data_IF_535837805805
#
_entry.id   IF_535837805805
#
_cell.length_a   1.000
_cell.length_b   1.000
_cell.length_c   1.000
_cell.angle_alpha   90.00
_cell.angle_beta   90.00
_cell.angle_gamma   90.00
#
_symmetry.space_group_name_H-M   'P 1'
#
loop_
_entity.id
_entity.type
_entity.pdbx_description
1 polymer ?
#
# COMPACT_ATOMS: atom_id res chain seq x y z
N UNK A 1 23.09 19.40 -26.83
CA UNK A 1 24.32 19.50 -26.40
C UNK A 1 24.86 17.63 -26.56
N UNK A 2 25.33 17.68 -27.82
CA UNK A 2 25.45 16.16 -28.34
C UNK A 2 26.48 15.35 -27.08
N UNK A 3 26.70 13.98 -28.04
CA UNK A 3 27.97 12.98 -27.36
C UNK A 3 26.93 11.84 -26.77
N UNK A 4 26.73 10.77 -27.00
CA UNK A 4 27.40 9.35 -28.42
C UNK A 4 27.79 8.92 -27.98
N UNK A 5 28.06 7.39 -28.36
CA UNK A 5 28.70 6.41 -28.21
C UNK A 5 29.33 5.52 -27.07
N UNK A 6 29.48 4.43 -26.78
CA UNK A 6 30.53 3.45 -26.82
C UNK A 6 29.58 2.09 -26.84
N UNK A 7 29.89 1.62 -27.91
CA UNK A 7 29.65 0.58 -28.50
C UNK A 7 31.69 -0.21 -27.98
N UNK A 8 31.15 -1.70 -27.28
CA UNK A 8 32.36 -2.44 -27.50
C UNK A 8 31.82 -3.78 -27.70
N UNK A 9 31.84 -4.51 -28.99
CA UNK A 9 31.71 -5.81 -29.11
C UNK A 9 33.00 -6.58 -28.45
N UNK A 10 32.81 -7.44 -27.18
CA UNK A 10 33.47 -8.62 -27.06
C UNK A 10 33.30 -9.74 -27.47
N UNK A 11 34.26 -9.74 -28.90
CA UNK A 11 34.10 -11.42 -29.57
C UNK A 11 34.59 -12.31 -28.12
N UNK A 12 34.29 -14.04 -28.57
CA UNK A 12 34.20 -14.78 -27.22
C UNK A 12 36.04 -14.97 -27.34
N UNK A 13 36.33 -16.07 -26.00
CA UNK A 13 37.66 -16.83 -25.91
C UNK A 13 37.71 -17.17 -24.71
N UNK A 14 37.20 -18.59 -24.06
CA UNK A 14 37.39 -19.20 -23.39
C UNK A 14 38.27 -18.68 -22.02
N UNK A 15 37.74 -18.68 -21.11
CA UNK A 15 38.15 -19.05 -19.59
C UNK A 15 37.47 -19.51 -18.68
N UNK A 16 36.73 -20.45 -18.67
CA UNK A 16 36.53 -21.16 -17.74
C UNK A 16 37.38 -21.86 -16.62
N UNK A 17 37.51 -20.52 -15.77
CA UNK A 17 38.96 -20.71 -14.51
C UNK A 17 38.12 -20.04 -13.40
N UNK A 18 37.05 -20.72 -12.35
CA UNK A 18 36.77 -20.52 -11.15
C UNK A 18 35.88 -18.97 -10.68
N UNK A 19 34.88 -18.92 -11.22
CA UNK A 19 33.76 -18.58 -9.98
C UNK A 19 33.67 -19.18 -8.78
N UNK A 20 34.18 -19.43 -7.79
CA UNK A 20 33.76 -19.52 -6.42
C UNK A 20 33.02 -18.30 -6.35
N UNK A 21 31.66 -18.97 -6.50
CA UNK A 21 30.46 -18.73 -6.16
C UNK A 21 30.22 -17.77 -4.66
N UNK A 22 31.27 -16.95 -4.68
CA UNK A 22 31.33 -16.72 -2.89
C UNK A 22 29.64 -15.96 -2.49
N UNK A 23 29.25 -16.15 -1.25
CA UNK A 23 27.64 -16.01 -0.84
C UNK A 23 27.42 -14.97 -0.80
N UNK A 24 26.77 -14.13 -2.14
CA UNK A 24 26.28 -13.20 -2.24
C UNK A 24 25.07 -13.74 -1.81
N UNK A 25 23.94 -12.71 -0.88
CA UNK A 25 23.25 -12.86 -0.12
C UNK A 25 21.98 -12.15 -1.87
N UNK A 26 22.36 -12.09 -2.67
CA UNK A 26 21.56 -11.96 -3.94
C UNK A 26 20.68 -13.02 -4.28
N UNK A 27 20.70 -14.10 -3.91
CA UNK A 27 20.19 -15.10 -4.71
C UNK A 27 18.40 -15.79 -3.86
N UNK A 28 18.55 -14.76 -2.72
CA UNK A 28 16.97 -14.78 -2.03
C UNK A 28 15.90 -14.36 -2.89
N UNK A 29 15.24 -15.25 -3.74
CA UNK A 29 14.30 -15.23 -4.58
C UNK A 29 13.30 -13.78 -3.71
N UNK A 30 12.95 -12.80 -4.15
CA UNK A 30 11.99 -12.11 -3.46
C UNK A 30 10.42 -12.29 -3.19
N UNK A 31 9.98 -12.24 -1.77
CA UNK A 31 8.78 -12.72 -2.08
C UNK A 31 7.75 -11.29 -2.94
N UNK A 32 7.05 -12.44 -4.02
CA UNK A 32 6.11 -11.76 -4.84
C UNK A 32 4.51 -11.60 -3.72
N UNK A 33 4.58 -10.51 -3.25
CA UNK A 33 2.69 -10.50 -2.78
C UNK A 33 1.94 -9.99 -3.74
N UNK A 34 1.04 -10.65 -3.39
CA UNK A 34 -0.53 -10.52 -3.90
C UNK A 34 -1.08 -8.96 -3.22
N UNK A 35 -1.49 -8.39 -3.76
CA UNK A 35 -2.19 -6.72 -3.63
C UNK A 35 -3.80 -7.23 -3.61
N UNK A 36 -3.76 -6.29 -2.10
CA UNK A 36 -5.09 -6.53 -1.49
C UNK A 36 -6.27 -5.60 -2.29
N UNK A 37 -7.27 -5.66 -2.93
CA UNK A 37 -8.33 -4.76 -3.67
C UNK A 37 -9.91 -4.78 -3.01
N UNK A 38 -9.77 -3.59 -2.73
CA UNK A 38 -11.08 -3.17 -1.68
C UNK A 38 -12.05 -2.89 -3.10
N UNK A 39 -13.19 -3.16 -2.49
CA UNK A 39 -14.58 -3.63 -4.18
C UNK A 39 -15.80 -2.68 -3.08
N UNK A 40 -15.47 -2.02 -2.66
CA UNK A 40 -16.32 -0.94 -1.71
C UNK A 40 -16.92 0.56 -2.29
N UNK A 41 -18.16 0.70 -2.95
CA UNK A 41 -18.86 1.49 -3.19
C UNK A 41 -19.50 2.82 -2.09
N UNK A 42 -18.80 3.23 -1.80
CA UNK A 42 -19.77 4.12 -0.76
C UNK A 42 -20.67 5.03 -1.12
N UNK A 43 -21.35 5.56 -0.20
CA UNK A 43 -23.05 6.36 -0.76
C UNK A 43 -22.28 7.40 -1.12
N UNK A 44 -22.68 8.71 -2.18
CA UNK A 44 -22.51 10.05 -2.22
C UNK A 44 -23.18 10.83 -1.13
N UNK A 45 -23.08 11.74 -0.49
CA UNK A 45 -23.48 12.64 0.42
C UNK A 45 -24.64 13.71 -0.94
N UNK A 46 -25.88 13.51 0.06
CA UNK A 46 -27.33 13.99 -0.55
C UNK A 46 -26.96 16.12 -0.45
N UNK A 47 -27.96 16.31 -1.83
CA UNK A 47 -28.28 17.55 -1.37
C UNK A 47 -29.18 17.98 -1.01
N UNK A 48 -29.06 18.74 0.18
CA UNK A 48 -29.94 19.55 0.95
C UNK A 48 -30.83 20.87 0.11
N UNK A 49 -32.19 20.78 0.17
CA UNK A 49 -32.49 21.84 -0.67
C UNK A 49 -32.72 22.82 0.56
N UNK A 50 -32.33 24.17 0.31
CA UNK A 50 -32.39 25.22 1.50
C UNK A 50 -33.51 26.13 1.65
N UNK A 51 -34.41 25.84 0.44
CA UNK A 51 -35.98 26.86 0.06
C UNK A 51 -35.94 28.27 0.07
N UNK A 52 -35.36 28.58 -0.09
CA UNK A 52 -34.83 30.15 -0.45
C UNK A 52 -34.29 30.72 1.44
N UNK A 53 -34.39 30.17 2.00
CA UNK A 53 -33.80 30.66 3.71
C UNK A 53 -32.47 30.96 4.19
N UNK A 54 -31.40 30.83 3.21
CA UNK A 54 -30.40 30.92 3.42
C UNK A 54 -29.56 32.74 4.16
N UNK A 55 -30.72 33.28 3.26
CA UNK A 55 -30.61 34.66 4.27
C UNK A 55 -31.02 34.69 5.55
N UNK A 56 -32.13 34.57 5.91
CA UNK A 56 -32.77 34.26 7.64
C UNK A 56 -31.42 33.59 8.26
N UNK A 57 -30.96 32.58 7.83
CA UNK A 57 -30.44 31.61 8.53
C UNK A 57 -29.05 32.64 8.79
N UNK A 58 -28.04 32.91 7.65
CA UNK A 58 -26.97 33.79 7.48
C UNK A 58 -27.78 35.03 9.22
N UNK A 59 -28.67 35.57 8.37
CA UNK A 59 -28.94 36.97 9.33
C UNK A 59 -29.04 36.15 11.19
N UNK A 60 -29.84 35.52 11.35
CA UNK A 60 -29.97 34.98 12.54
C UNK A 60 -28.36 34.30 13.31
N UNK A 61 -27.85 33.65 12.62
CA UNK A 61 -26.24 33.76 12.86
C UNK A 61 -25.59 34.22 13.21
N UNK A 62 -25.47 35.49 12.66
CA UNK A 62 -24.82 36.53 12.66
C UNK A 62 -25.45 37.69 13.70
N UNK A 63 -26.35 37.65 14.13
CA UNK A 63 -27.35 38.11 15.18
C UNK A 63 -27.20 37.50 16.61
N UNK A 64 -26.94 35.92 16.10
CA UNK A 64 -26.72 35.25 18.11
C UNK A 64 -24.78 35.10 17.73
N UNK A 65 -23.88 35.15 16.84
CA UNK A 65 -22.67 35.05 17.05
C UNK A 65 -22.23 36.74 17.37
N UNK A 66 -23.11 37.55 16.92
CA UNK A 66 -22.82 39.16 17.63
C UNK A 66 -23.00 39.36 19.33
N UNK A 67 -23.76 38.50 19.61
CA UNK A 67 -24.06 38.81 20.96
C UNK A 67 -24.09 37.36 22.28
N UNK A 68 -23.38 36.12 21.81
CA UNK A 68 -22.51 35.51 22.37
C UNK A 68 -21.56 35.37 21.72
N UNK A 69 -20.30 35.56 22.93
CA UNK A 69 -19.11 35.17 22.55
C UNK A 69 -18.45 33.85 22.22
N UNK A 70 -17.58 33.70 20.89
CA UNK A 70 -17.31 32.48 20.58
C UNK A 70 -16.34 31.43 20.89
N UNK A 71 -16.45 31.63 22.25
CA UNK A 71 -15.16 30.43 23.46
C UNK A 71 -16.50 29.34 23.84
N UNK A 72 -16.29 28.87 23.40
CA UNK A 72 -16.86 26.95 23.76
C UNK A 72 -18.54 27.11 23.70
N UNK A 73 -19.12 26.96 23.13
CA UNK A 73 -20.74 26.46 22.48
C UNK A 73 -21.45 25.50 24.12
N UNK A 74 -20.64 24.74 24.60
CA UNK A 74 -21.47 24.21 25.82
C UNK A 74 -20.71 24.34 26.92
N UNK A 75 -21.08 24.76 27.99
CA UNK A 75 -20.33 24.70 29.62
C UNK A 75 -19.80 23.34 29.83
N UNK A 76 -19.22 23.05 30.32
CA UNK A 76 -18.25 21.76 30.84
C UNK A 76 -19.15 20.89 31.07
N UNK A 77 -19.33 19.19 30.89
CA UNK A 77 -20.13 18.38 31.41
C UNK A 77 -21.71 18.22 30.91
N UNK A 78 -21.84 19.00 29.81
CA UNK A 78 -23.25 19.24 28.78
C UNK A 78 -22.83 18.28 27.58
N UNK A 79 -21.53 18.66 27.31
CA UNK A 79 -20.80 17.95 25.85
C UNK A 79 -19.27 17.52 26.44
N UNK A 80 -19.39 16.19 26.34
CA UNK A 80 -17.69 15.53 26.95
C UNK A 80 -17.29 14.83 25.17
N UNK A 81 -15.81 15.48 25.23
CA UNK A 81 -15.36 14.77 23.99
C UNK A 81 -15.52 12.82 24.50
N UNK A 82 -15.88 11.82 23.67
CA UNK A 82 -14.47 10.83 23.76
C UNK A 82 -13.51 10.49 24.10
N UNK A 83 -12.38 10.72 25.51
CA UNK A 83 -11.63 10.59 25.00
C UNK A 83 -10.98 9.89 23.67
N UNK A 84 -9.93 10.47 22.80
CA UNK A 84 -9.29 10.18 22.10
C UNK A 84 -10.05 9.76 20.57
N UNK A 85 -11.67 10.05 20.83
CA UNK A 85 -12.32 10.02 19.32
C UNK A 85 -12.97 11.51 18.76
N UNK A 86 -13.02 11.64 17.73
CA UNK A 86 -13.56 12.68 17.68
C UNK A 86 -15.54 13.17 17.91
N UNK A 87 -15.52 11.67 18.35
CA UNK A 87 -17.31 11.63 19.21
C UNK A 87 -17.60 12.46 20.17
N UNK A 88 -18.29 13.37 20.21
CA UNK A 88 -19.07 14.18 20.94
C UNK A 88 -19.90 13.33 21.92
N UNK A 89 -20.27 12.88 22.90
CA UNK A 89 -21.11 12.56 24.01
C UNK A 89 -22.21 13.66 24.92
N UNK A 90 -23.26 13.05 25.13
CA UNK A 90 -23.88 13.87 26.06
C UNK A 90 -23.51 13.58 27.23
N UNK A 91 -23.13 14.94 28.43
CA UNK A 91 -22.09 15.15 29.38
C UNK A 91 -23.20 14.37 30.49
N UNK A 92 -22.96 14.03 31.72
CA UNK A 92 -23.47 13.72 32.82
C UNK A 92 -24.58 15.05 33.21
N UNK A 93 -24.30 16.13 32.99
CA UNK A 93 -25.24 17.24 33.68
C UNK A 93 -26.67 17.35 33.11
N UNK A 94 -26.69 16.81 31.94
CA UNK A 94 -28.06 16.24 30.70
C UNK A 94 -28.45 15.15 31.75
N UNK A 95 -27.97 14.46 31.73
CA UNK A 95 -28.75 12.56 32.46
C UNK A 95 -28.97 13.22 33.97
N UNK A 96 -28.62 13.99 34.71
CA UNK A 96 -28.59 14.81 36.20
C UNK A 96 -29.92 15.69 35.81
N UNK A 97 -30.44 16.29 34.44
CA UNK A 97 -31.91 17.20 34.22
C UNK A 97 -31.11 18.45 35.25
N UNK A 98 -29.74 18.60 35.42
CA UNK A 98 -29.29 20.28 35.56
C UNK A 98 -29.13 21.24 34.45
N UNK A 99 -30.23 22.01 34.52
CA UNK A 99 -30.40 23.09 33.47
C UNK A 99 -29.79 24.04 33.65
N UNK A 100 -29.35 24.69 35.04
CA UNK A 100 -28.97 26.13 35.79
C UNK A 100 -27.91 26.61 35.34
N UNK A 101 -26.92 25.81 34.80
CA UNK A 101 -25.34 26.65 34.06
C UNK A 101 -25.78 26.99 32.41
N UNK A 102 -26.17 26.19 32.04
CA UNK A 102 -27.19 26.56 30.39
C UNK A 102 -27.43 27.64 30.26
N UNK A 103 -28.76 27.61 31.17
CA UNK A 103 -30.01 28.50 31.37
C UNK A 103 -29.22 29.88 31.99
N UNK A 104 -28.49 29.84 32.98
CA UNK A 104 -27.47 31.30 33.52
C UNK A 104 -26.62 31.87 32.29
N UNK A 105 -26.32 31.01 31.28
CA UNK A 105 -25.50 31.72 30.38
C UNK A 105 -25.81 31.84 29.31
N UNK A 106 -27.36 31.35 28.95
CA UNK A 106 -28.62 31.70 27.76
C UNK A 106 -29.52 33.07 28.50
N UNK A 107 -29.05 33.32 29.48
CA UNK A 107 -30.40 34.11 30.43
C UNK A 107 -31.22 35.42 29.77
N UNK A 108 -30.32 35.89 28.21
CA UNK A 108 -30.46 36.82 27.58
C UNK A 108 -31.72 36.34 26.69
N UNK A 109 -31.47 35.20 25.87
CA UNK A 109 -32.43 34.51 24.86
C UNK A 109 -33.71 33.90 26.22
N UNK A 110 -33.37 33.50 27.47
CA UNK A 110 -34.35 33.13 28.22
C UNK A 110 -35.32 34.69 28.50
N UNK A 111 -35.12 35.77 28.49
CA UNK A 111 -35.65 36.95 29.40
C UNK A 111 -36.59 37.78 27.69
N UNK A 112 -35.84 37.42 26.67
CA UNK A 112 -36.41 37.57 25.34
C UNK A 112 -37.75 36.70 25.22
N UNK A 113 -37.74 35.48 25.58
CA UNK A 113 -38.51 34.23 25.57
C UNK A 113 -39.61 34.64 26.25
N UNK A 114 -39.15 35.19 27.67
CA UNK A 114 -40.72 35.64 28.61
C UNK A 114 -41.08 36.89 28.52
N UNK A 115 -40.20 37.93 27.95
CA UNK A 115 -40.79 38.95 27.06
C UNK A 115 -41.82 38.93 26.13
N UNK A 116 -41.73 37.88 25.46
CA UNK A 116 -42.71 37.78 23.92
C UNK A 116 -43.89 37.06 24.64
N UNK A 117 -43.44 36.21 25.73
CA UNK A 117 -44.75 35.28 26.44
C UNK A 117 -45.37 36.54 27.10
N UNK A 118 -44.69 36.66 28.01
CA UNK A 118 -45.62 37.95 28.15
C UNK A 118 -46.68 38.96 27.60
N UNK A 119 -45.77 39.11 26.35
CA UNK A 119 -46.75 40.17 25.39
C UNK A 119 -47.60 39.03 24.55
N UNK A 120 -47.48 38.04 24.35
CA UNK A 120 -48.47 37.26 24.02
C UNK A 120 -49.65 37.09 24.64
N UNK A 121 -49.79 37.37 25.87
CA UNK A 121 -50.82 37.38 27.42
C UNK A 121 -51.52 38.75 27.18
N UNK A 122 -50.61 39.43 27.29
CA UNK A 122 -51.30 41.00 27.15
C UNK A 122 -51.73 41.86 26.39
N UNK A 123 -51.28 41.67 25.30
CA UNK A 123 -52.38 41.90 23.81
C UNK A 123 -53.60 41.40 23.57
N UNK A 124 -54.02 40.37 23.88
CA UNK A 124 -55.42 39.90 24.18
C UNK A 124 -56.52 40.76 25.23
N UNK A 125 -55.82 40.93 26.38
CA UNK A 125 -56.37 41.87 27.55
C UNK A 125 -56.77 43.35 26.59
N UNK A 126 -55.48 43.72 26.04
CA UNK A 126 -55.43 45.13 25.72
C UNK A 126 -56.58 45.08 25.14
N UNK A 127 -56.49 44.65 23.77
CA UNK A 127 -57.70 44.29 22.71
C UNK A 127 -58.92 43.90 23.32
N UNK A 128 -59.17 43.23 24.03
CA UNK A 128 -60.67 42.92 25.03
C UNK A 128 -60.82 44.45 25.75
N UNK A 129 -59.96 45.08 26.56
CA UNK A 129 -59.96 46.21 27.21
C UNK A 129 -60.66 47.53 26.80
N UNK A 130 -59.87 47.61 25.09
CA UNK A 130 -59.82 48.20 24.34
C UNK A 130 -61.52 48.23 23.76
N UNK A 131 -61.87 46.89 23.24
CA UNK A 131 -63.45 46.45 22.84
C UNK A 131 -64.55 46.99 23.99
N UNK A 132 -64.49 46.96 24.82
CA UNK A 132 -65.05 47.00 26.64
C UNK A 132 -65.01 48.38 26.77
N UNK A 133 -64.08 49.01 26.34
CA UNK A 133 -63.96 50.32 26.82
C UNK A 133 -64.41 51.49 25.79
N UNK A 134 -64.57 50.79 24.57
CA UNK A 134 -65.26 51.48 23.19
C UNK A 134 -66.93 51.31 23.37
N UNK A 135 -67.39 49.92 23.38
CA UNK A 135 -68.66 49.78 24.04
C UNK A 135 -69.27 50.75 24.77
N UNK A 136 -68.55 50.96 26.13
CA UNK A 136 -68.81 52.01 26.86
C UNK A 136 -69.30 53.40 26.61
N UNK A 137 -68.35 53.75 25.90
CA UNK A 137 -67.92 55.35 25.35
C UNK A 137 -69.37 55.81 23.97
N UNK A 138 -69.65 54.84 23.39
CA UNK A 138 -70.23 54.94 22.15
C UNK A 138 -71.68 54.53 22.68
N UNK A 139 -73.04 55.27 23.40
CA UNK A 139 -74.38 55.34 23.14
C UNK A 139 -75.04 56.21 22.38
N UNK A 140 -74.25 56.14 21.07
CA UNK A 140 -75.06 57.19 20.25
C UNK A 140 -74.16 56.66 18.93
N UNK A 141 -74.98 56.44 17.91
CA UNK A 141 -74.74 56.24 16.14
C UNK A 141 -73.66 56.23 15.69
N UNK A 142 -73.05 55.09 14.84
CA UNK A 142 -72.50 55.24 13.35
C UNK A 142 -73.09 56.24 13.01
N UNK A 143 -72.55 57.57 12.58
CA UNK A 143 -72.37 57.85 10.75
C UNK A 143 -71.00 57.45 10.41
N UNK A 144 -70.43 57.35 9.19
CA UNK A 144 -69.54 57.65 7.95
C UNK A 144 -68.88 58.84 8.19
N UNK A 145 -67.65 58.85 8.63
CA UNK A 145 -66.68 59.74 8.53
C UNK A 145 -67.18 60.99 8.37
N UNK A 146 -66.69 62.33 9.81
CA UNK A 146 -66.47 63.75 9.05
C UNK A 146 -65.98 64.35 10.57
N UNK A 147 -64.22 64.22 10.22
CA UNK A 147 -63.18 65.49 10.66
C UNK A 147 -62.18 65.57 10.16
N UNK A 148 -61.54 67.17 9.30
CA UNK A 148 -60.99 67.33 8.38
C UNK A 148 -59.56 67.12 8.79
N UNK A 149 -59.33 67.15 10.33
CA UNK A 149 -58.17 67.06 11.33
C UNK A 149 -57.85 66.23 11.56
N UNK A 150 -58.58 64.65 11.68
CA UNK A 150 -58.29 63.81 11.05
C UNK A 150 -58.13 62.75 10.31
N UNK A 151 -57.90 63.23 9.28
CA UNK A 151 -57.39 62.61 7.97
C UNK A 151 -56.24 62.35 7.69
N UNK A 152 -54.91 63.12 7.92
CA UNK A 152 -53.73 63.02 7.89
C UNK A 152 -53.10 62.06 9.28
N UNK A 153 -54.02 61.97 10.24
CA UNK A 153 -53.89 60.73 11.34
C UNK A 153 -54.22 59.68 10.81
N UNK A 154 -55.22 59.80 10.09
CA UNK A 154 -55.55 58.35 9.52
C UNK A 154 -54.56 57.77 8.27
N UNK A 155 -54.34 58.39 7.16
CA UNK A 155 -53.04 58.02 6.87
C UNK A 155 -52.16 57.77 7.11
N UNK A 156 -51.30 58.28 8.18
CA UNK A 156 -50.30 58.02 8.99
C UNK A 156 -50.88 56.92 9.78
N UNK A 157 -51.67 56.78 10.45
CA UNK A 157 -51.83 55.56 11.16
C UNK A 157 -52.06 54.31 10.17
N UNK A 158 -52.65 54.82 8.47
CA UNK A 158 -52.92 53.61 7.64
C UNK A 158 -51.46 53.31 6.94
N UNK A 159 -50.09 53.78 7.06
CA UNK A 159 -49.04 53.72 6.42
C UNK A 159 -48.09 53.09 7.62
N UNK A 160 -48.99 53.08 8.88
CA UNK A 160 -48.01 52.37 9.95
C UNK A 160 -48.81 51.09 10.15
N UNK A 161 -49.52 50.78 9.72
CA UNK A 161 -50.51 49.42 9.35
C UNK A 161 -49.69 49.01 8.19
N UNK A 162 -49.48 48.94 7.47
CA UNK A 162 -49.31 48.41 6.00
C UNK A 162 -47.66 48.01 6.41
N UNK A 163 -47.19 48.22 6.82
CA UNK A 163 -45.53 47.78 6.69
C UNK A 163 -46.06 46.49 8.29
N UNK A 164 -47.00 46.75 9.10
CA UNK A 164 -47.31 45.67 10.14
C UNK A 164 -47.73 44.80 9.93
N UNK A 165 -48.80 45.07 9.04
CA UNK A 165 -49.57 43.32 8.17
C UNK A 165 -48.06 42.90 7.17
N UNK A 166 -47.65 43.35 6.50
CA UNK A 166 -46.48 42.69 5.63
C UNK A 166 -45.45 42.18 6.56
N UNK A 167 -45.13 42.57 7.64
CA UNK A 167 -44.24 41.71 8.64
C UNK A 167 -45.19 40.78 9.34
N UNK A 168 -46.58 41.05 9.33
CA UNK A 168 -47.24 39.75 9.82
C UNK A 168 -47.43 38.68 8.70
N UNK A 169 -47.47 38.98 7.57
CA UNK A 169 -47.53 38.22 6.60
C UNK A 169 -45.80 37.59 6.23
N UNK A 170 -44.99 38.13 6.01
CA UNK A 170 -43.50 37.67 5.55
C UNK A 170 -42.83 36.76 7.03
N UNK A 171 -43.44 37.15 8.48
CA UNK A 171 -43.26 35.98 9.42
C UNK A 171 -43.84 34.71 9.50
N UNK A 172 -44.99 34.73 9.06
CA UNK A 172 -45.88 33.98 8.61
C UNK A 172 -44.82 32.63 7.66
N UNK A 173 -44.94 33.42 6.57
CA UNK A 173 -43.85 32.31 5.48
C UNK A 173 -42.98 31.97 5.86
N UNK A 174 -42.25 32.71 7.04
CA UNK A 174 -40.87 31.87 7.26
C UNK A 174 -40.88 30.95 8.01
N UNK A 175 -42.11 31.08 9.24
CA UNK A 175 -42.41 30.04 10.11
C UNK A 175 -42.49 28.43 9.28
N UNK A 176 -43.39 28.98 8.27
CA UNK A 176 -44.24 27.82 7.57
C UNK A 176 -43.14 27.11 6.57
N UNK A 177 -42.04 28.07 5.79
CA UNK A 177 -40.94 27.63 5.71
C UNK A 177 -39.99 26.92 6.59
N UNK A 178 -40.04 27.07 7.35
CA UNK A 178 -38.96 26.51 8.86
C UNK A 178 -39.59 25.81 9.56
N UNK A 179 -41.13 25.44 9.51
CA UNK A 179 -41.40 23.95 9.57
C UNK A 179 -41.22 22.72 8.26
N UNK A 180 -41.62 22.97 7.30
CA UNK A 180 -41.33 22.47 6.15
C UNK A 180 -39.58 22.02 5.93
N UNK A 181 -38.63 23.01 6.37
CA UNK A 181 -36.98 22.20 6.46
C UNK A 181 -36.73 21.19 7.49
N UNK A 182 -37.18 21.65 8.91
CA UNK A 182 -37.19 20.75 9.82
C UNK A 182 -38.08 19.78 9.41
N UNK A 183 -39.34 19.29 9.14
CA UNK A 183 -39.36 17.98 8.78
C UNK A 183 -38.88 17.35 7.80
N UNK A 184 -38.08 17.91 6.40
CA UNK A 184 -36.99 17.43 5.62
C UNK A 184 -36.12 17.06 6.53
N UNK A 185 -35.69 17.86 7.25
CA UNK A 185 -34.37 17.74 7.69
C UNK A 185 -34.45 16.37 8.91
N UNK A 186 -35.02 15.89 9.58
CA UNK A 186 -36.01 14.99 10.31
C UNK A 186 -35.68 14.16 9.42
N UNK A 187 -36.50 13.64 8.12
CA UNK A 187 -36.44 12.19 7.54
C UNK A 187 -35.07 12.84 6.88
N UNK A 188 -34.77 13.39 6.33
CA UNK A 188 -33.24 12.94 5.36
C UNK A 188 -32.63 12.71 6.54
N UNK A 189 -32.46 13.02 7.70
CA UNK A 189 -31.35 12.59 8.63
C UNK A 189 -31.42 11.18 9.19
N UNK A 190 -32.61 10.75 8.94
CA UNK A 190 -33.10 9.54 9.57
C UNK A 190 -32.48 8.36 8.65
N UNK A 191 -32.66 8.86 7.51
CA UNK A 191 -31.92 8.17 5.83
C UNK A 191 -30.14 8.50 5.81
N UNK A 192 -29.72 9.31 6.10
CA UNK A 192 -28.12 9.75 6.07
C UNK A 192 -27.73 8.66 7.29
N UNK A 193 -28.33 9.02 8.41
CA UNK A 193 -27.78 8.13 9.62
C UNK A 193 -27.86 6.22 9.51
N UNK A 194 -28.83 6.41 8.62
CA UNK A 194 -28.65 4.67 7.99
C UNK A 194 -27.81 4.43 7.22
N UNK A 195 -27.78 5.06 6.12
CA UNK A 195 -26.99 5.18 4.86
C UNK A 195 -25.39 5.48 5.50
N UNK A 196 -24.90 5.85 6.51
CA UNK A 196 -23.58 6.34 6.87
C UNK A 196 -23.23 4.83 8.04
N UNK A 197 -24.24 4.39 8.49
CA UNK A 197 -24.54 2.93 8.98
C UNK A 197 -23.84 1.80 8.32
N UNK A 198 -24.45 1.74 7.25
CA UNK A 198 -24.23 0.95 6.20
C UNK A 198 -22.80 1.26 5.49
N UNK A 199 -22.22 2.01 5.33
CA UNK A 199 -21.16 2.20 4.50
C UNK A 199 -19.84 2.32 5.88
N UNK A 200 -19.96 2.92 7.05
CA UNK A 200 -19.32 1.93 8.17
C UNK A 200 -19.23 0.35 9.00
N UNK A 201 -20.54 -0.15 8.34
CA UNK A 201 -20.27 -1.32 8.34
C UNK A 201 -19.48 -2.10 7.47
N UNK A 202 -19.64 -1.54 6.21
CA UNK A 202 -18.78 -1.96 4.93
C UNK A 202 -17.48 -1.81 4.73
N UNK A 203 -16.95 -0.54 5.36
CA UNK A 203 -16.15 -0.35 5.72
C UNK A 203 -15.21 -1.26 6.83
N UNK A 204 -15.51 -1.59 7.70
CA UNK A 204 -15.11 -2.51 8.91
C UNK A 204 -14.97 -3.75 8.45
N UNK A 205 -15.85 -4.42 7.55
CA UNK A 205 -15.89 -5.86 6.79
C UNK A 205 -15.06 -6.00 5.99
N UNK A 206 -14.14 -4.47 5.71
CA UNK A 206 -13.39 -4.44 4.51
C UNK A 206 -12.27 -4.50 4.93
N UNK A 207 -11.96 -4.00 6.42
CA UNK A 207 -10.61 -4.12 7.13
C UNK A 207 -10.41 -5.05 7.23
N UNK A 208 -11.26 -6.24 7.98
CA UNK A 208 -11.65 -7.16 8.39
C UNK A 208 -11.21 -8.16 7.20
N UNK A 209 -11.37 -8.03 6.30
CA UNK A 209 -10.51 -8.85 4.98
C UNK A 209 -9.89 -8.54 4.53
N UNK A 210 -9.33 -7.07 4.60
CA UNK A 210 -7.85 -6.92 4.20
C UNK A 210 -6.76 -7.21 5.16
N UNK A 211 -7.20 -7.41 6.54
CA UNK A 211 -5.89 -7.98 7.83
C UNK A 211 -6.04 -9.19 7.43
N UNK A 212 -7.37 -9.93 7.11
CA UNK A 212 -7.09 -11.73 6.95
C UNK A 212 -5.89 -11.87 5.47
N UNK A 213 -6.21 -11.14 4.42
CA UNK A 213 -5.21 -11.02 3.53
C UNK A 213 -3.80 -10.87 3.79
N UNK A 214 -3.60 -9.38 4.75
CA UNK A 214 -2.31 -9.49 4.90
C UNK A 214 -1.83 -10.27 6.01
N UNK A 215 -2.37 -10.91 6.93
CA UNK A 215 -2.28 -12.04 8.39
C UNK A 215 -1.77 -13.54 7.65
N UNK A 216 -2.85 -13.68 6.40
CA UNK A 216 -3.10 -15.11 5.75
C UNK A 216 -2.38 -15.34 4.66
N UNK A 217 -3.28 -14.76 3.84
CA UNK A 217 -2.50 -14.81 2.51
C UNK A 217 -1.14 -14.42 2.39
N UNK A 218 -0.95 -13.55 2.61
CA UNK A 218 0.77 -12.88 2.16
C UNK A 218 1.61 -13.28 3.12
N UNK A 219 0.97 -13.46 4.20
CA UNK A 219 2.25 -14.30 5.36
C UNK A 219 2.40 -16.21 4.54
N UNK A 220 1.31 -16.52 4.41
CA UNK A 220 0.75 -18.07 3.50
C UNK A 220 1.99 -17.83 2.47
N UNK A 221 2.33 -16.84 1.66
CA UNK A 221 3.33 -16.62 0.30
C UNK A 221 4.40 -16.59 0.70
N UNK A 222 4.81 -15.90 1.87
CA UNK A 222 6.02 -15.47 2.53
C UNK A 222 6.33 -17.23 2.95
N UNK A 223 5.79 -17.82 4.03
CA UNK A 223 6.20 -19.18 4.27
C UNK A 223 6.53 -20.50 3.14
N UNK A 224 6.15 -20.41 2.22
CA UNK A 224 6.23 -21.14 0.40
C UNK A 224 7.52 -20.75 0.37
N UNK A 225 7.71 -19.12 0.18
CA UNK A 225 8.85 -18.63 -0.36
C UNK A 225 10.58 -19.40 0.87
N UNK A 226 10.11 -18.95 2.16
CA UNK A 226 11.18 -19.29 2.86
C UNK A 226 11.21 -20.82 3.07
N UNK A 227 10.29 -21.62 2.95
CA UNK A 227 10.37 -23.12 3.23
C UNK A 227 11.13 -23.35 2.12
N UNK A 228 11.18 -22.84 0.79
CA UNK A 228 11.71 -23.83 -0.71
C UNK A 228 13.11 -22.88 -0.30
N UNK A 229 13.48 -21.54 0.05
CA UNK A 229 14.68 -21.34 0.31
C UNK A 229 15.50 -22.05 1.28
N UNK A 230 14.97 -22.39 2.38
CA UNK A 230 15.76 -23.03 3.45
C UNK A 230 16.12 -24.55 3.29
N UNK A 231 15.50 -25.18 2.08
CA UNK A 231 15.97 -26.47 1.51
C UNK A 231 16.54 -26.22 0.55
N UNK A 232 16.83 -25.16 0.11
CA UNK A 232 18.02 -24.72 -1.31
C UNK A 232 19.03 -24.49 -0.41
N UNK A 233 19.62 -23.59 0.51
CA UNK A 233 20.19 -22.95 1.04
C UNK A 233 20.96 -24.30 1.67
N UNK A 234 20.74 -25.13 2.67
CA UNK A 234 21.27 -26.55 2.66
C UNK A 234 21.55 -27.24 1.30
N UNK A 235 20.98 -27.55 0.41
CA UNK A 235 21.89 -28.16 -0.27
C UNK A 235 22.91 -27.69 -1.29
N UNK A 236 23.09 -26.17 -1.31
CA UNK A 236 23.65 -24.69 -1.61
C UNK A 236 24.82 -24.99 -0.63
N UNK A 237 24.89 -24.86 0.44
CA UNK A 237 26.30 -24.95 1.23
C UNK A 237 26.75 -26.61 1.74
N UNK A 238 25.87 -27.43 1.15
CA UNK A 238 26.69 -28.88 0.90
C UNK A 238 27.69 -28.87 -0.66
N UNK A 239 26.96 -28.46 -1.35
CA UNK A 239 27.38 -28.01 -2.87
C UNK A 239 28.37 -26.90 -2.94
N UNK A 240 28.79 -26.10 -2.25
CA UNK A 240 29.68 -25.01 -1.75
C UNK A 240 30.76 -25.95 -0.95
N UNK A 241 30.47 -26.54 0.39
CA UNK A 241 31.50 -27.72 1.08
C UNK A 241 32.25 -28.74 -0.07
N UNK A 242 31.95 -29.03 -1.30
CA UNK A 242 32.23 -30.17 -2.29
C UNK A 242 33.12 -29.41 -2.79
N UNK A 243 32.59 -28.49 -3.48
CA UNK A 243 33.45 -27.62 -4.61
C UNK A 243 34.55 -26.76 -3.84
N UNK A 244 34.20 -25.67 -2.95
CA UNK A 244 35.69 -25.12 -2.44
C UNK A 244 36.44 -26.09 -1.60
N UNK A 245 35.98 -27.56 -1.13
CA UNK A 245 37.30 -28.37 -0.54
C UNK A 245 37.70 -29.04 -2.02
N UNK A 246 37.07 -28.84 -3.18
CA UNK A 246 38.03 -29.41 -4.26
C UNK A 246 37.83 -31.01 -4.47
N UNK A 247 36.62 -31.28 -3.56
CA UNK A 247 36.36 -33.33 -4.13
C UNK A 247 36.32 -33.45 -5.48
N UNK A 248 36.06 -32.38 -6.23
CA UNK A 248 36.10 -32.64 -7.96
C UNK A 248 37.93 -32.78 -8.30
N UNK A 249 38.74 -31.96 -7.73
CA UNK A 249 40.20 -32.34 -8.06
C UNK A 249 40.72 -32.93 -7.15
N UNK A 250 40.77 -33.70 -6.24
CA UNK A 250 40.80 -34.95 -5.58
C UNK A 250 40.26 -36.50 -6.19
N UNK A 251 39.09 -35.93 -6.72
CA UNK A 251 38.78 -36.84 -7.43
C UNK A 251 39.45 -37.21 -8.87
N UNK A 252 40.00 -36.15 -9.45
CA UNK A 252 40.73 -36.08 -11.12
C UNK A 252 41.98 -36.60 -10.49
N UNK A 253 42.68 -36.10 -9.58
CA UNK A 253 44.28 -36.65 -9.22
C UNK A 253 43.97 -38.07 -8.43
N UNK A 254 43.36 -38.53 -7.65
CA UNK A 254 42.63 -39.85 -7.86
C UNK A 254 43.21 -40.48 -8.70
N UNK A 255 42.72 -40.41 -10.44
CA UNK A 255 42.48 -41.05 -11.13
C UNK A 255 43.69 -40.82 -11.92
N UNK A 256 44.46 -39.60 -11.52
CA UNK A 256 45.89 -39.92 -12.47
C UNK A 256 46.92 -40.58 -12.17
N UNK A 257 46.61 -40.00 -10.21
CA UNK A 257 47.46 -41.63 -9.65
C UNK A 257 47.84 -42.97 -9.95
N UNK A 258 46.28 -43.22 -9.72
CA UNK A 258 45.78 -44.51 -10.37
C UNK A 258 46.24 -45.32 -11.70
N UNK A 259 46.60 -44.27 -12.42
CA UNK A 259 46.70 -44.54 -14.17
C UNK A 259 48.29 -44.34 -14.16
N UNK A 260 48.72 -43.61 -13.04
CA UNK A 260 50.37 -43.85 -13.37
C UNK A 260 51.14 -44.94 -13.31
N UNK A 261 51.17 -45.96 -12.82
CA UNK A 261 52.08 -47.61 -13.00
C UNK A 261 51.84 -47.34 -14.67
N UNK A 262 50.77 -47.73 -15.64
CA UNK A 262 50.81 -47.76 -16.70
C UNK A 262 51.18 -47.04 -17.57
N UNK A 263 51.16 -45.47 -17.15
CA UNK A 263 52.00 -44.44 -17.47
C UNK A 263 53.10 -45.08 -17.46
N UNK A 264 53.89 -45.40 -16.55
CA UNK A 264 55.29 -45.46 -16.42
C UNK A 264 56.15 -46.54 -17.00
N UNK A 265 54.94 -47.98 -17.20
CA UNK A 265 55.49 -48.58 -18.39
C UNK A 265 55.34 -48.06 -19.67
N UNK A 266 54.66 -46.90 -20.62
CA UNK A 266 54.81 -46.47 -21.44
C UNK A 266 56.01 -45.86 -21.70
N UNK A 267 56.04 -45.10 -20.60
CA UNK A 267 57.19 -43.98 -20.18
C UNK A 267 58.63 -44.45 -20.65
N UNK A 268 58.59 -45.95 -20.44
CA UNK A 268 59.87 -46.91 -20.28
C UNK A 268 59.98 -47.31 -21.73
N UNK A 269 59.22 -47.78 -22.46
CA UNK A 269 59.16 -47.73 -24.17
C UNK A 269 59.32 -47.03 -24.76
N UNK A 270 58.76 -45.68 -24.36
CA UNK A 270 59.33 -43.96 -24.78
C UNK A 270 60.57 -44.11 -25.14
N UNK A 271 61.19 -44.29 -23.65
CA UNK A 271 62.63 -44.04 -23.81
C UNK A 271 63.71 -45.14 -24.44
N UNK A 272 62.99 -46.33 -24.68
CA UNK A 272 64.00 -47.36 -25.36
C UNK A 272 63.50 -46.87 -27.07
N UNK A 273 62.64 -46.42 -27.75
CA UNK A 273 62.27 -45.53 -28.85
C UNK A 273 62.63 -44.44 -29.04
N UNK A 274 63.09 -43.54 -28.30
CA UNK A 274 63.66 -42.81 -28.00
C UNK A 274 65.65 -42.33 -28.30
N UNK A 275 65.76 -43.73 -27.52
CA UNK A 275 67.15 -44.21 -27.97
C UNK A 275 68.17 -44.81 -29.09
N UNK A 276 66.67 -45.33 -29.72
CA UNK A 276 67.22 -46.42 -31.11
C UNK A 276 66.60 -44.52 -31.90
N UNK A 277 65.75 -44.11 -31.89
CA UNK A 277 65.26 -42.87 -33.08
C UNK A 277 66.57 -41.81 -32.68
N UNK A 278 67.29 -41.78 -31.82
CA UNK A 278 68.25 -40.91 -31.71
C UNK A 278 69.72 -41.77 -32.41
N UNK A 279 69.80 -43.21 -32.33
CA UNK A 279 70.74 -43.78 -32.87
C UNK A 279 70.82 -43.81 -34.47
N UNK A 280 69.54 -44.27 -34.91
CA UNK A 280 69.26 -44.00 -36.61
C UNK A 280 69.52 -42.82 -37.16
N UNK A 281 68.72 -41.84 -36.37
CA UNK A 281 68.79 -40.17 -36.95
C UNK A 281 70.71 -39.61 -36.71
N UNK A 282 71.29 -39.98 -35.81
CA UNK A 282 72.21 -40.04 -36.18
C UNK A 282 73.20 -40.64 -37.36
N UNK A 283 72.79 -41.97 -37.52
CA UNK A 283 73.16 -42.67 -38.81
C UNK A 283 72.74 -42.14 -40.13
N UNK A 284 71.47 -41.43 -40.15
CA UNK A 284 70.78 -41.30 -40.72
C UNK A 284 71.27 -39.51 -41.46
N UNK A 285 71.49 -38.25 -40.69
CA UNK A 285 72.23 -37.47 -40.60
C UNK A 285 73.61 -37.81 -41.20
N UNK A 286 74.79 -38.84 -40.92
CA UNK A 286 75.95 -38.75 -41.45
C UNK A 286 75.81 -39.51 -42.94
N UNK A 287 75.06 -40.03 -42.94
CA UNK A 287 74.50 -40.65 -44.12
C UNK A 287 74.14 -39.62 -45.20
N UNK A 288 73.59 -38.82 -45.08
CA UNK A 288 72.97 -37.67 -45.97
C UNK A 288 74.03 -36.64 -45.58
N UNK A 289 74.87 -36.39 -44.64
CA UNK A 289 76.23 -35.65 -44.55
C UNK A 289 76.96 -36.07 -45.92
N UNK A 290 77.64 -37.55 -45.91
CA UNK A 290 78.07 -38.21 -46.85
C UNK A 290 77.20 -37.79 -48.30
N UNK A 291 76.07 -38.36 -48.38
CA UNK A 291 75.00 -38.01 -49.91
C UNK A 291 75.42 -36.39 -50.46
N UNK A 292 75.70 -35.71 -49.27
CA UNK A 292 75.74 -34.42 -50.12
C UNK A 292 77.07 -33.91 -50.38
N UNK A 293 77.83 -34.22 -49.80
CA UNK A 293 79.45 -34.28 -50.11
C UNK A 293 79.97 -34.77 -51.61
N UNK A 294 79.22 -36.03 -51.91
CA UNK A 294 79.50 -36.55 -52.76
C UNK A 294 78.73 -35.79 -54.41
N UNK A 295 77.29 -35.61 -53.86
CA UNK A 295 76.78 -34.70 -54.75
C UNK A 295 76.99 -33.61 -55.02
N UNK A 296 77.27 -32.74 -53.59
CA UNK A 296 78.70 -31.69 -53.93
C UNK A 296 79.87 -31.90 -55.07
N UNK A 297 80.50 -32.62 -54.81
CA UNK A 297 81.90 -33.12 -55.75
C UNK A 297 81.42 -33.34 -56.76
N UNK A 298 80.32 -34.22 -57.08
CA UNK A 298 79.97 -34.35 -58.93
C UNK A 298 79.27 -33.16 -59.57
N UNK A 299 78.28 -32.19 -58.71
CA UNK A 299 78.03 -30.61 -59.15
C UNK A 299 78.42 -29.68 -59.40
N UNK A 300 80.22 -30.02 -58.85
CA UNK A 300 80.91 -28.40 -58.56
C UNK A 300 82.26 -29.52 -59.40
N UNK A 301 82.62 -30.44 -59.55
CA UNK A 301 84.06 -31.14 -59.97
C UNK A 301 83.85 -31.43 -61.48
N UNK A 302 82.50 -32.04 -61.52
CA UNK A 302 82.35 -32.70 -63.06
C UNK A 302 81.19 -32.03 -64.25
N UNK A 303 80.85 -31.33 -63.24
CA UNK A 303 79.63 -30.27 -63.85
C UNK A 303 79.74 -28.50 -63.72
N UNK A 304 80.68 -28.07 -64.48
CA UNK A 304 80.83 -26.49 -64.62
C UNK A 304 80.19 -25.85 -65.41
N UNK A 305 79.07 -26.06 -65.05
CA UNK A 305 77.69 -25.09 -65.65
C UNK A 305 76.91 -24.43 -65.12
N UNK A 306 76.27 -23.71 -65.48
CA UNK A 306 75.10 -22.86 -64.79
C UNK A 306 74.30 -23.13 -64.50
N UNK A 307 73.33 -24.15 -64.80
CA UNK A 307 72.31 -25.12 -64.31
C UNK A 307 72.51 -26.24 -62.88
N UNK A 308 74.16 -26.39 -63.39
CA UNK A 308 74.35 -27.55 -62.17
C UNK A 308 74.22 -26.41 -60.60
N UNK A 309 74.95 -25.28 -60.72
CA UNK A 309 75.21 -24.19 -59.90
C UNK A 309 73.22 -24.09 -59.32
N UNK A 310 72.33 -23.66 -60.34
CA UNK A 310 71.07 -23.57 -59.82
C UNK A 310 70.45 -24.84 -58.90
N UNK A 311 70.84 -25.92 -59.48
CA UNK A 311 70.53 -26.80 -58.50
C UNK A 311 70.76 -27.43 -57.32
N UNK A 312 72.15 -26.75 -57.02
CA UNK A 312 72.44 -26.87 -55.71
C UNK A 312 71.79 -25.61 -54.58
N UNK A 313 71.66 -24.61 -55.67
CA UNK A 313 70.98 -23.44 -54.88
C UNK A 313 69.05 -23.44 -54.41
N UNK A 314 68.82 -23.80 -55.91
CA UNK A 314 67.40 -24.32 -55.59
C UNK A 314 66.86 -25.60 -54.33
N UNK A 315 67.56 -26.29 -54.24
CA UNK A 315 67.30 -27.53 -53.71
C UNK A 315 68.21 -27.58 -51.93
N UNK A 316 68.63 -26.26 -51.78
CA UNK A 316 69.31 -25.70 -50.60
C UNK A 316 70.29 -27.36 -49.94
N UNK A 317 71.18 -27.68 -51.17
CA UNK A 317 71.89 -28.84 -50.39
C UNK A 317 72.89 -28.80 -50.07
N UNK A 318 73.58 -27.33 -49.26
CA UNK A 318 74.22 -26.80 -48.14
C UNK A 318 73.54 -26.99 -47.47
N UNK A 319 72.46 -27.13 -47.10
CA UNK A 319 71.55 -27.11 -45.91
C UNK A 319 71.02 -28.67 -45.45
N UNK A 320 70.73 -29.17 -46.37
CA UNK A 320 70.47 -30.46 -45.80
C UNK A 320 70.77 -31.43 -44.65
N UNK A 321 72.44 -31.26 -44.20
CA UNK A 321 72.39 -31.80 -43.18
C UNK A 321 72.29 -31.36 -41.92
N UNK A 322 72.03 -30.07 -41.46
CA UNK A 322 72.19 -29.26 -40.68
C UNK A 322 70.65 -29.00 -40.29
N UNK A 323 69.74 -29.14 -40.81
CA UNK A 323 67.77 -29.11 -40.55
C UNK A 323 67.65 -29.22 -39.43
N UNK A 324 67.07 -28.34 -38.39
CA UNK A 324 66.50 -28.79 -37.36
C UNK A 324 65.43 -30.01 -36.64
N UNK A 325 64.63 -30.89 -37.46
CA UNK A 325 64.20 -31.79 -37.92
C UNK A 325 65.06 -33.09 -37.95
N UNK A 326 66.33 -32.69 -38.07
CA UNK A 326 67.50 -33.77 -37.85
C UNK A 326 68.06 -34.00 -36.40
N UNK A 327 67.58 -33.32 -35.56
CA UNK A 327 68.56 -33.46 -34.63
C UNK A 327 67.47 -34.24 -33.50
N UNK A 328 67.23 -35.15 -33.80
CA UNK A 328 66.63 -36.08 -32.60
C UNK A 328 67.10 -35.90 -31.07
N UNK A 329 68.66 -35.55 -30.58
CA UNK A 329 69.34 -35.41 -29.96
C UNK A 329 68.94 -34.32 -29.00
N UNK A 330 68.48 -33.29 -29.33
CA UNK A 330 67.42 -32.20 -29.22
C UNK A 330 66.36 -32.84 -28.30
N UNK A 331 65.97 -33.80 -28.11
CA UNK A 331 64.67 -34.25 -27.50
C UNK A 331 64.76 -34.30 -25.87
N UNK A 332 63.33 -34.28 -25.36
CA UNK A 332 63.02 -33.74 -24.02
C UNK A 332 64.17 -34.96 -23.36
N UNK A 333 64.68 -35.25 -22.43
CA UNK A 333 64.73 -36.09 -21.69
C UNK A 333 64.53 -36.85 -20.66
N UNK A 334 63.67 -38.28 -21.48
CA UNK A 334 62.86 -39.18 -20.51
C UNK A 334 62.96 -39.87 -19.70
N UNK A 335 64.83 -40.20 -19.19
CA UNK A 335 64.91 -40.81 -17.94
C UNK A 335 64.58 -39.87 -16.85
N UNK A 336 64.46 -38.76 -17.01
CA UNK A 336 63.85 -37.37 -15.77
C UNK A 336 62.75 -37.75 -15.19
N UNK A 337 61.93 -37.62 -16.20
CA UNK A 337 60.28 -38.20 -16.14
C UNK A 337 60.28 -39.45 -15.80
N UNK A 338 60.76 -40.64 -15.99
CA UNK A 338 61.22 -41.98 -15.63
C UNK A 338 61.47 -41.89 -13.30
N UNK A 339 62.27 -41.32 -13.74
CA UNK A 339 62.64 -41.19 -12.06
C UNK A 339 61.66 -40.26 -11.52
N UNK A 340 60.47 -39.63 -12.07
CA UNK A 340 60.12 -38.37 -11.33
C UNK A 340 58.73 -39.99 -10.75
N UNK A 341 58.26 -40.34 -12.10
CA UNK A 341 57.11 -41.41 -11.90
C UNK A 341 57.51 -42.38 -10.71
N UNK A 342 58.83 -43.14 -11.15
CA UNK A 342 59.06 -44.00 -10.08
C UNK A 342 59.58 -43.50 -8.88
N UNK A 343 59.61 -42.15 -7.92
CA UNK A 343 59.59 -41.48 -6.89
C UNK A 343 58.45 -41.54 -6.79
N UNK A 344 57.33 -41.21 -7.08
CA UNK A 344 56.16 -41.01 -6.91
C UNK A 344 55.68 -42.04 -6.13
N UNK A 345 55.17 -43.29 -7.00
CA UNK A 345 54.88 -44.54 -7.53
C UNK A 345 55.54 -44.84 -5.69
N UNK A 346 56.90 -44.81 -5.50
CA UNK A 346 57.62 -45.59 -4.81
C UNK A 346 57.20 -44.47 -2.95
N UNK A 347 56.94 -43.68 -2.88
CA UNK A 347 56.77 -42.38 -1.72
C UNK A 347 55.15 -43.08 -1.28
N UNK A 348 54.76 -43.76 -2.18
CA UNK A 348 53.07 -44.04 -1.83
C UNK A 348 51.86 -42.96 -2.29
N UNK A 349 52.40 -41.90 -3.02
CA UNK A 349 51.42 -40.85 -3.11
C UNK A 349 50.16 -41.15 -3.46
N UNK A 350 50.01 -41.98 -4.02
CA UNK A 350 49.09 -42.18 -4.65
C UNK A 350 47.28 -42.92 -3.35
N UNK A 351 48.55 -43.27 -2.04
CA UNK A 351 47.69 -42.62 -1.05
C UNK A 351 46.80 -41.49 -0.34
N UNK A 352 47.53 -40.31 -1.09
CA UNK A 352 47.63 -39.12 -0.45
C UNK A 352 45.91 -38.70 -0.97
N UNK A 353 45.50 -38.46 -2.32
CA UNK A 353 43.91 -38.18 -2.64
C UNK A 353 42.91 -38.80 -1.76
N UNK A 354 43.12 -40.73 -1.90
CA UNK A 354 42.33 -41.42 -1.46
C UNK A 354 41.99 -41.09 0.27
N UNK A 355 42.96 -40.52 0.93
CA UNK A 355 42.96 -40.37 2.19
C UNK A 355 42.31 -38.92 2.55
N UNK A 356 42.73 -37.95 1.60
CA UNK A 356 42.04 -36.56 1.60
C UNK A 356 40.32 -36.55 0.92
N UNK A 357 40.18 -37.13 0.23
CA UNK A 357 38.99 -37.79 -0.41
C UNK A 357 38.16 -38.36 1.43
N UNK A 358 38.16 -39.49 1.73
CA UNK A 358 38.04 -39.65 2.73
C UNK A 358 37.39 -39.03 3.56
N UNK A 359 38.25 -38.01 4.37
CA UNK A 359 38.44 -37.14 5.39
C UNK A 359 37.37 -36.35 4.99
N UNK A 360 37.55 -35.58 4.10
CA UNK A 360 36.51 -34.34 2.97
C UNK A 360 34.78 -34.88 3.34
N UNK A 361 34.42 -36.22 2.70
CA UNK A 361 33.22 -37.19 2.75
C UNK A 361 32.87 -37.48 4.15
N UNK A 362 33.44 -37.72 5.20
CA UNK A 362 33.40 -37.53 6.40
C UNK A 362 32.75 -36.13 6.94
N UNK A 363 33.65 -34.73 6.70
CA UNK A 363 33.34 -33.86 7.16
C UNK A 363 31.84 -33.51 6.32
N UNK A 364 31.54 -34.20 5.03
CA UNK A 364 30.39 -33.47 4.33
C UNK A 364 29.36 -34.26 5.20
N UNK A 365 29.36 -35.57 5.70
CA UNK A 365 28.87 -36.11 6.28
C UNK A 365 28.09 -35.75 7.85
N UNK A 366 29.28 -35.07 8.09
CA UNK A 366 28.94 -34.60 9.45
C UNK A 366 28.20 -33.48 9.85
N UNK A 367 28.52 -32.26 9.00
CA UNK A 367 28.12 -31.49 8.07
C UNK A 367 26.64 -31.17 7.72
N UNK A 368 25.93 -32.47 7.04
CA UNK A 368 24.90 -32.81 7.14
C UNK A 368 23.75 -33.34 8.08
N UNK A 369 24.49 -34.09 9.09
CA UNK A 369 23.82 -34.62 9.98
C UNK A 369 23.76 -33.51 11.28
N UNK A 370 24.69 -32.07 11.05
CA UNK A 370 24.28 -31.27 12.01
C UNK A 370 23.27 -30.57 11.42
N UNK A 371 22.97 -30.25 9.72
CA UNK A 371 22.23 -29.27 9.39
C UNK A 371 20.90 -29.85 9.41
N UNK A 372 20.60 -31.37 8.59
CA UNK A 372 18.93 -32.10 8.59
C UNK A 372 18.34 -32.04 9.90
N UNK A 373 18.97 -31.94 11.38
CA UNK A 373 18.15 -31.57 12.43
C UNK A 373 17.75 -30.34 12.56
N UNK A 374 18.48 -29.67 12.32
CA UNK A 374 17.90 -27.72 12.10
C UNK A 374 16.71 -27.61 10.95
N UNK A 375 16.74 -28.07 10.02
CA UNK A 375 15.43 -27.54 9.11
C UNK A 375 14.22 -27.85 9.69
N UNK A 376 13.80 -28.72 10.17
CA UNK A 376 12.41 -29.20 10.90
C UNK A 376 11.76 -28.27 11.84
N UNK A 377 12.66 -28.05 12.93
CA UNK A 377 12.48 -27.23 13.71
C UNK A 377 11.81 -25.57 13.30
N UNK A 378 12.63 -25.32 12.34
CA UNK A 378 12.27 -24.35 12.22
C UNK A 378 11.33 -23.96 10.93
N UNK A 379 10.91 -25.08 10.19
CA UNK A 379 10.09 -25.01 9.53
C UNK A 379 8.28 -25.20 10.67
N UNK A 380 8.85 -25.73 11.49
CA UNK A 380 7.26 -26.02 13.06
C UNK A 380 7.35 -24.61 13.55
N UNK A 381 8.48 -23.76 13.47
CA UNK A 381 8.43 -22.44 13.80
C UNK A 381 7.44 -21.65 13.43
N UNK A 382 7.48 -21.62 12.08
CA UNK A 382 6.92 -20.99 10.92
C UNK A 382 5.44 -21.04 10.60
N UNK A 383 5.53 -22.87 10.79
CA UNK A 383 4.04 -22.74 10.87
C UNK A 383 3.25 -22.88 11.94
N UNK A 384 3.98 -22.91 13.31
CA UNK A 384 3.49 -22.41 14.90
C UNK A 384 2.93 -20.85 14.20
N UNK A 385 3.43 -19.91 13.80
CA UNK A 385 3.61 -18.58 13.65
C UNK A 385 2.11 -18.51 12.44
N UNK A 386 2.32 -18.76 11.53
CA UNK A 386 0.97 -19.08 10.61
C UNK A 386 0.04 -18.86 11.69
N UNK A 387 -0.36 -20.42 12.10
CA UNK A 387 -1.37 -20.36 12.80
C UNK A 387 -2.19 -19.45 13.97
N UNK A 388 -0.85 -18.79 14.31
CA UNK A 388 -0.55 -17.51 15.68
C UNK A 388 -1.38 -16.71 14.61
N UNK A 389 -0.90 -15.97 14.02
CA UNK A 389 -0.94 -14.72 13.26
C UNK A 389 -2.88 -15.42 12.36
N UNK A 390 -2.95 -16.01 11.70
CA UNK A 390 -4.37 -17.11 11.83
C UNK A 390 -5.25 -16.66 12.89
N UNK A 391 -4.81 -16.87 14.60
CA UNK A 391 -5.66 -16.40 15.24
C UNK A 391 -5.64 -15.19 15.94
N UNK A 392 -5.00 -14.45 15.31
CA UNK A 392 -4.68 -13.16 15.66
C UNK A 392 -5.76 -12.41 14.83
N UNK A 393 -5.53 -12.67 13.57
CA UNK A 393 -6.97 -12.25 12.60
C UNK A 393 -7.78 -12.43 12.83
N UNK A 394 -8.13 -13.86 13.31
CA UNK A 394 -10.23 -14.05 13.98
C UNK A 394 -10.05 -13.49 15.28
N UNK A 395 -9.51 -13.24 16.07
CA UNK A 395 -9.71 -11.95 17.01
C UNK A 395 -9.91 -10.76 16.54
N UNK A 396 -8.99 -10.11 15.83
CA UNK A 396 -9.41 -8.50 15.02
C UNK A 396 -10.73 -8.44 14.44
N UNK A 397 -10.71 -9.64 13.68
CA UNK A 397 -12.32 -9.84 12.84
C UNK A 397 -14.04 -9.75 14.11
N UNK A 398 -13.46 -11.20 15.11
CA UNK A 398 -14.54 -10.91 16.04
C UNK A 398 -14.78 -9.88 16.71
N UNK A 399 -13.58 -9.01 17.24
CA UNK A 399 -13.98 -7.22 17.64
C UNK A 399 -14.52 -7.04 16.88
N UNK A 400 -14.13 -6.49 15.20
CA UNK A 400 -14.82 -6.02 14.11
C UNK A 400 -16.41 -6.08 14.06
N UNK A 401 -16.80 -7.47 14.38
CA UNK A 401 -18.10 -7.74 14.01
C UNK A 401 -18.97 -7.40 15.14
N UNK A 402 -18.14 -7.32 16.40
CA UNK A 402 -18.39 -6.93 17.52
C UNK A 402 -19.20 -5.56 17.71
N UNK A 403 -18.31 -4.54 17.10
CA UNK A 403 -18.57 -3.18 16.67
C UNK A 403 -19.51 -3.01 15.68
N UNK A 404 -19.43 -3.65 14.70
CA UNK A 404 -20.62 -3.84 13.10
C UNK A 404 -21.81 -3.81 14.08
N UNK A 405 -22.10 -5.07 15.66
CA UNK A 405 -23.30 -5.53 15.65
C UNK A 405 -23.84 -4.43 16.60
N UNK A 406 -22.61 -3.58 17.30
CA UNK A 406 -22.73 -2.29 17.96
C UNK A 406 -23.49 -1.37 17.49
N UNK A 407 -22.55 -0.98 16.39
CA UNK A 407 -23.15 0.32 15.08
C UNK A 407 -24.59 0.11 15.00
N UNK A 408 -24.83 -1.47 14.49
CA UNK A 408 -25.98 -1.54 14.15
C UNK A 408 -27.19 -1.37 14.63
N UNK A 409 -27.07 -1.92 16.03
CA UNK A 409 -28.14 -1.42 17.22
C UNK A 409 -28.29 -1.02 17.63
N UNK A 410 -27.32 0.31 18.27
CA UNK A 410 -27.16 1.05 18.73
C UNK A 410 -27.75 2.48 17.45
N UNK A 411 -27.83 2.51 15.99
CA UNK A 411 -28.25 2.82 15.12
C UNK A 411 -29.60 2.80 14.71
N UNK A 412 -30.22 1.66 14.66
CA UNK A 412 -31.36 1.27 14.72
C UNK A 412 -31.90 2.14 16.04
N UNK A 413 -31.82 1.62 17.03
CA UNK A 413 -32.49 2.64 18.20
C UNK A 413 -32.66 4.40 17.78
N UNK A 414 -31.59 4.46 17.67
CA UNK A 414 -31.11 5.88 17.17
C UNK A 414 -32.43 6.30 16.24
N UNK A 415 -32.22 5.89 15.06
CA UNK A 415 -33.19 5.65 13.54
C UNK A 415 -34.57 6.16 13.87
N UNK A 416 -34.70 4.79 14.78
CA UNK A 416 -36.85 4.32 15.30
C UNK A 416 -37.04 5.71 16.02
N UNK A 417 -35.69 5.96 17.28
CA UNK A 417 -36.24 7.40 18.11
C UNK A 417 -36.88 7.92 17.32
N UNK A 418 -36.03 8.88 15.89
CA UNK A 418 -35.95 9.73 15.52
C UNK A 418 -37.55 9.23 14.14
N UNK A 419 -37.97 8.70 14.04
CA UNK A 419 -39.02 7.70 13.37
C UNK A 419 -40.63 8.13 14.23
N UNK A 420 -40.44 7.46 15.33
CA UNK A 420 -41.08 7.68 16.25
C UNK A 420 -41.66 9.08 17.06
N UNK A 421 -40.83 10.40 16.86
CA UNK A 421 -40.86 11.59 16.88
C UNK A 421 -41.21 12.41 16.26
N UNK A 422 -41.00 11.63 14.42
CA UNK A 422 -41.54 11.70 13.60
C UNK A 422 -43.25 11.82 13.11
N UNK A 423 -43.44 10.79 13.64
CA UNK A 423 -44.55 10.04 13.13
C UNK A 423 -45.45 10.54 14.65
N UNK A 424 -45.45 11.05 15.69
CA UNK A 424 -46.08 11.48 16.86
C UNK A 424 -46.36 12.99 16.73
N UNK A 425 -45.14 13.75 16.47
CA UNK A 425 -44.71 15.02 16.60
C UNK A 425 -45.19 15.57 15.18
N UNK A 426 -44.05 15.76 14.16
CA UNK A 426 -43.73 15.70 13.05
C UNK A 426 -45.45 15.58 12.01
N UNK A 427 -46.11 14.85 11.88
CA UNK A 427 -47.71 14.37 11.23
C UNK A 427 -48.36 15.61 11.97
N UNK A 428 -49.21 15.41 13.28
CA UNK A 428 -49.71 16.69 13.99
C UNK A 428 -49.07 18.29 13.45
N UNK A 429 -47.63 18.32 14.04
CA UNK A 429 -47.16 19.92 13.77
C UNK A 429 -47.33 20.17 12.25
N UNK A 430 -47.34 19.76 11.24
CA UNK A 430 -47.74 20.01 9.35
C UNK A 430 -49.27 20.43 9.83
N UNK A 431 -49.87 19.59 9.94
CA UNK A 431 -51.44 20.06 10.22
C UNK A 431 -51.90 20.89 10.84
N UNK A 432 -51.58 21.44 12.20
CA UNK A 432 -51.57 22.52 12.67
C UNK A 432 -51.10 23.42 12.44
N UNK A 433 -49.43 23.60 11.92
CA UNK A 433 -48.78 25.08 10.87
C UNK A 433 -49.80 25.28 9.90
N UNK A 434 -50.29 24.02 9.19
CA UNK A 434 -51.37 24.49 7.71
C UNK A 434 -52.69 25.06 8.19
N UNK A 435 -53.63 24.82 9.19
CA UNK A 435 -54.46 25.41 9.68
C UNK A 435 -54.19 26.39 10.73
N UNK A 436 -53.19 26.77 11.05
CA UNK A 436 -52.71 28.00 11.44
C UNK A 436 -52.49 29.05 10.64
N UNK A 437 -51.97 28.41 9.67
CA UNK A 437 -51.58 29.35 8.79
C UNK A 437 -52.91 29.99 7.86
N UNK A 438 -53.60 29.15 7.65
CA UNK A 438 -55.18 29.46 7.00
C UNK A 438 -55.50 30.22 7.58
N UNK A 439 -55.68 29.80 8.72
CA UNK A 439 -56.82 30.77 10.25
C UNK A 439 -56.42 32.03 10.29
N UNK A 440 -54.86 32.18 9.94
CA UNK A 440 -53.73 33.43 10.04
C UNK A 440 -54.20 34.38 8.52
N UNK A 441 -54.54 33.91 7.76
CA UNK A 441 -54.62 34.34 6.05
C UNK A 441 -55.95 34.87 6.17
N UNK A 442 -57.06 34.27 6.76
CA UNK A 442 -58.31 34.40 6.92
C UNK A 442 -58.54 35.63 7.93
N UNK A 443 -57.89 35.95 9.04
CA UNK A 443 -57.61 37.17 9.77
C UNK A 443 -57.24 38.01 9.20
N UNK A 444 -56.25 37.92 8.38
CA UNK A 444 -55.66 39.08 7.59
C UNK A 444 -56.07 39.58 6.34
N UNK A 445 -57.36 38.82 5.77
CA UNK A 445 -58.00 38.89 4.79
C UNK A 445 -59.54 39.87 5.02
N UNK A 446 -59.58 39.45 6.12
CA UNK A 446 -61.05 39.87 6.94
C UNK A 446 -60.64 41.41 7.74
N UNK A 447 -59.29 41.61 8.09
CA UNK A 447 -58.68 42.55 8.98
C UNK A 447 -57.72 43.78 7.42
N UNK A 448 -57.75 42.76 6.23
CA UNK A 448 -58.03 44.15 5.13
C UNK A 448 -58.87 44.51 4.78
N UNK A 449 -59.77 43.37 4.36
CA UNK A 449 -61.45 44.11 3.89
C UNK A 449 -61.84 45.03 4.68
N UNK A 450 -61.84 45.18 6.23
CA UNK A 450 -62.61 45.54 7.10
C UNK A 450 -61.92 47.14 7.22
N UNK A 451 -59.95 47.11 6.96
CA UNK A 451 -59.52 48.88 6.74
C UNK A 451 -59.46 48.84 5.50
N UNK A 452 -60.01 48.13 4.28
CA UNK A 452 -60.21 48.51 2.46
C UNK A 452 -61.50 49.28 2.62
N UNK A 453 -62.92 48.55 3.30
CA UNK A 453 -64.22 49.17 3.62
C UNK A 453 -63.90 50.71 4.38
N UNK A 454 -63.06 50.68 5.23
CA UNK A 454 -62.87 51.79 6.15
C UNK A 454 -62.23 52.64 5.48
N UNK A 455 -60.91 52.65 4.75
CA UNK A 455 -60.60 53.38 3.87
C UNK A 455 -60.84 54.05 2.80
N UNK A 456 -61.76 53.52 2.47
CA UNK A 456 -62.89 53.68 0.89
C UNK A 456 -63.78 54.78 1.65
N UNK A 457 -64.16 54.87 2.34
CA UNK A 457 -65.55 55.56 3.36
C UNK A 457 -64.89 57.09 4.00
#
# INVERSE_FOLDING_TARGET
MDESLYNETSTGNANDTNQVSEFTIDEFVSVTYTEYKSHLNYSLEPTYSKLGMDFIHKFTRTLFESYYAPDEDAPEGYVIAIDNTTAFAVGPKVWANVWQALIARKTVVLVWVLFLLTVIIVVPFIAVCYFCFCCFRCRSICPPCQSRSTATKRILLSLLLIPLILGILFGLVVAFLNDRLINNALRDSSETIMRNSKDNCALLEDICNNVRHLLVNNFGELETVVTSQLFAIADMALKDLTTEAGLFLIEVLEDIFDNMPQALELMKQVKEMQAYLVFVGSQYRDSLRGAKRDLLYVLTVWCDFLPCNQVITKNNLLFMDTSSCLHFDKLPNTSAFIEDIENIIYKDYFKLPKTWMRRLLEEKEKFKHALDPMIPPMLRRISIMADTLKAESYEICNVTYGAISDIYLNKMHSTKSFEEFYDNYGRSRWYASVTLLLIMLLLDFVYGKITLDRAVC
#
